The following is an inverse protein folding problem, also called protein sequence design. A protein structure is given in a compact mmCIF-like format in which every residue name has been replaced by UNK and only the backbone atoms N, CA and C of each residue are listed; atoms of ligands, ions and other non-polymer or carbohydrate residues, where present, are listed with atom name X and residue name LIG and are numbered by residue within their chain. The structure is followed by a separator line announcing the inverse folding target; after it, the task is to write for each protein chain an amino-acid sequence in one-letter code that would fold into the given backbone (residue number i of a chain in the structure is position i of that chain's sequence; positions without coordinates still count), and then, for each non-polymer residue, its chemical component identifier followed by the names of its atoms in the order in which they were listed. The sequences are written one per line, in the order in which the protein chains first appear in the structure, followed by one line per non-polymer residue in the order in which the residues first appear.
data_IF_220862762013
#
_entry.id   IF_220862762013
#
_cell.length_a   1.000
_cell.length_b   1.000
_cell.length_c   1.000
_cell.angle_alpha   90.00
_cell.angle_beta   90.00
_cell.angle_gamma   90.00
#
_symmetry.space_group_name_H-M   'P 1'
#
loop_
_entity.id
_entity.type
_entity.pdbx_description
1 polymer ?
#
# COMPACT_ATOMS: atom_id res chain seq x y z
N UNK A 1 23.36 21.10 19.95
CA UNK A 1 21.75 21.69 19.86
C UNK A 1 21.87 21.87 17.95
N UNK A 2 20.88 21.73 17.50
CA UNK A 2 20.18 22.21 15.97
C UNK A 2 21.01 23.50 15.12
N UNK A 3 20.80 24.18 16.16
CA UNK A 3 20.82 26.09 15.53
C UNK A 3 23.02 26.50 16.36
N UNK A 4 23.34 25.54 17.13
CA UNK A 4 24.91 26.02 17.08
C UNK A 4 25.74 25.07 16.04
N UNK A 5 25.23 25.01 14.56
CA UNK A 5 25.51 24.30 13.51
C UNK A 5 27.06 25.42 13.01
N UNK A 6 27.10 26.40 13.35
CA UNK A 6 28.54 27.19 12.76
C UNK A 6 29.38 27.38 14.18
N UNK A 7 30.65 27.12 14.20
CA UNK A 7 31.73 27.24 15.59
C UNK A 7 31.40 29.10 15.51
N UNK A 8 31.74 29.74 15.12
CA UNK A 8 31.26 31.36 15.51
C UNK A 8 30.24 31.40 16.47
N UNK A 9 29.09 31.15 16.13
CA UNK A 9 27.80 30.75 16.79
C UNK A 9 28.16 29.93 18.20
N UNK A 10 28.78 28.97 18.15
CA UNK A 10 29.28 28.40 19.52
C UNK A 10 30.09 28.66 20.38
N UNK A 11 31.08 29.36 19.77
CA UNK A 11 32.15 30.16 20.56
C UNK A 11 31.37 31.23 21.09
N UNK A 12 30.54 32.36 20.78
CA UNK A 12 29.65 33.01 21.29
C UNK A 12 28.61 33.10 22.63
N UNK A 13 28.44 31.91 22.39
CA UNK A 13 27.27 31.25 23.29
C UNK A 13 27.90 30.82 24.52
N UNK A 14 29.26 30.05 23.99
CA UNK A 14 30.43 29.39 25.02
C UNK A 14 30.80 30.74 26.11
N UNK A 15 31.39 31.85 25.18
CA UNK A 15 31.34 33.13 25.83
C UNK A 15 30.31 33.87 26.79
N UNK A 16 29.26 33.99 26.40
CA UNK A 16 28.00 34.46 27.34
C UNK A 16 28.17 33.46 28.66
N UNK A 17 27.93 32.01 28.10
CA UNK A 17 27.49 31.47 29.61
C UNK A 17 28.98 31.23 30.05
N UNK A 18 30.01 31.69 30.29
CA UNK A 18 30.96 31.43 30.91
C UNK A 18 31.21 33.43 31.94
N UNK A 19 30.67 34.50 31.19
CA UNK A 19 30.76 35.39 31.49
C UNK A 19 29.12 36.07 32.13
N UNK A 20 28.13 35.07 32.29
CA UNK A 20 27.32 34.79 33.02
C UNK A 20 27.54 35.42 34.59
N UNK A 21 26.61 37.01 34.99
CA UNK A 21 27.17 36.59 36.50
C UNK A 21 26.40 35.81 37.15
N UNK A 22 27.15 36.21 38.66
CA UNK A 22 26.48 34.79 39.63
C UNK A 22 25.08 35.36 40.02
N UNK A 23 24.65 36.39 39.88
CA UNK A 23 22.99 37.27 39.92
C UNK A 23 22.63 36.54 38.73
N UNK A 24 22.38 36.74 38.14
CA UNK A 24 21.56 36.07 36.51
C UNK A 24 21.63 34.46 36.86
N UNK A 25 22.29 33.66 37.78
CA UNK A 25 22.18 32.01 38.11
C UNK A 25 21.76 32.10 39.29
N UNK A 26 21.45 33.32 40.16
CA UNK A 26 20.69 32.82 41.21
C UNK A 26 19.35 32.40 41.75
N UNK A 27 18.37 31.95 40.59
CA UNK A 27 17.26 31.60 40.99
C UNK A 27 17.16 30.48 41.26
N UNK A 28 16.10 29.93 42.42
CA UNK A 28 16.10 28.81 42.76
C UNK A 28 14.88 27.88 41.98
N UNK A 29 15.27 27.09 40.83
CA UNK A 29 14.49 26.52 40.00
C UNK A 29 15.74 25.49 38.89
N UNK A 30 14.52 24.62 38.21
CA UNK A 30 14.65 23.20 37.56
C UNK A 30 16.71 23.94 36.80
N UNK A 31 17.10 24.83 36.51
CA UNK A 31 18.10 24.95 35.81
C UNK A 31 19.12 24.79 37.65
N UNK A 32 18.91 24.59 38.18
CA UNK A 32 20.15 24.87 39.37
C UNK A 32 21.17 25.37 39.24
N UNK A 33 21.09 27.04 39.07
CA UNK A 33 22.10 27.56 38.54
C UNK A 33 23.48 26.96 37.38
N UNK A 34 22.83 26.53 36.61
CA UNK A 34 23.73 26.47 35.43
C UNK A 34 23.32 27.35 34.38
N UNK A 35 24.09 27.57 34.02
CA UNK A 35 24.54 29.13 32.97
C UNK A 35 23.66 28.39 31.51
N UNK A 36 23.84 27.29 31.14
CA UNK A 36 23.56 26.93 30.00
C UNK A 36 21.87 26.60 29.76
N UNK A 37 21.60 25.99 30.48
CA UNK A 37 20.16 25.87 31.14
C UNK A 37 19.33 27.14 31.01
N UNK A 38 19.78 28.14 31.65
CA UNK A 38 19.47 29.44 31.52
C UNK A 38 19.16 30.20 30.20
N UNK A 39 20.17 29.98 30.03
CA UNK A 39 20.63 30.27 28.51
C UNK A 39 20.05 29.64 27.35
N UNK A 40 19.30 28.63 26.92
CA UNK A 40 18.63 27.73 26.64
C UNK A 40 17.20 28.34 26.78
N UNK A 41 16.71 28.35 27.90
CA UNK A 41 15.40 28.54 28.37
C UNK A 41 14.88 30.11 28.14
N UNK A 42 15.99 30.69 27.83
CA UNK A 42 15.58 32.24 27.20
C UNK A 42 15.41 32.27 25.77
N UNK A 43 16.33 31.54 25.43
CA UNK A 43 15.88 31.55 23.79
C UNK A 43 14.87 30.86 23.62
N UNK A 44 15.05 29.59 23.96
CA UNK A 44 13.80 29.02 23.84
C UNK A 44 11.95 29.98 24.01
N UNK A 45 12.06 30.72 24.89
CA UNK A 45 11.13 31.56 25.50
C UNK A 45 10.86 32.91 24.37
N UNK A 46 12.29 33.38 24.10
CA UNK A 46 11.94 34.57 23.18
C UNK A 46 11.69 34.05 21.88
N UNK A 47 12.25 32.56 21.48
CA UNK A 47 11.87 32.44 19.89
C UNK A 47 10.44 32.05 20.50
N UNK A 48 9.49 31.61 20.86
CA UNK A 48 8.47 31.20 21.05
C UNK A 48 7.62 32.42 20.96
N UNK A 49 7.76 33.72 22.16
CA UNK A 49 7.37 34.71 22.13
C UNK A 49 7.27 35.29 20.63
N UNK A 50 8.58 35.56 20.02
CA UNK A 50 8.01 36.24 18.76
C UNK A 50 7.69 35.47 17.52
N UNK A 51 7.57 34.11 17.52
CA UNK A 51 6.55 33.15 16.91
C UNK A 51 4.92 33.43 17.11
N UNK A 52 4.68 33.28 18.28
CA UNK A 52 3.20 33.40 18.81
C UNK A 52 2.86 35.07 18.19
N UNK A 53 3.81 35.74 18.72
CA UNK A 53 3.33 37.17 18.43
C UNK A 53 2.82 37.49 17.18
N UNK A 54 3.98 36.55 15.98
CA UNK A 54 3.97 37.02 14.34
C UNK A 54 2.66 36.13 13.61
N UNK A 55 2.56 35.29 14.53
CA UNK A 55 0.94 34.25 14.19
C UNK A 55 -0.04 35.27 14.62
N UNK A 56 -0.46 35.66 15.67
CA UNK A 56 -1.28 36.33 16.00
C UNK A 56 -1.47 37.34 15.32
N UNK A 57 -0.25 38.08 15.12
CA UNK A 57 -0.44 39.15 14.13
C UNK A 57 -1.16 39.17 12.98
N UNK A 58 -0.51 37.90 11.82
CA UNK A 58 -1.47 37.22 10.72
C UNK A 58 -2.54 36.80 10.76
N UNK A 59 -3.22 37.36 12.13
CA UNK A 59 -4.75 36.27 12.26
C UNK A 59 -5.08 34.84 11.96
N UNK A 60 -4.04 34.41 12.54
CA UNK A 60 -3.91 32.68 12.10
C UNK A 60 -5.27 32.01 12.72
N UNK A 61 -5.42 32.49 13.90
CA UNK A 61 -6.70 32.21 14.38
C UNK A 61 -7.68 32.11 13.30
N UNK A 62 -7.91 32.78 12.71
CA UNK A 62 -9.29 32.82 11.33
C UNK A 62 -8.91 31.40 10.27
N UNK A 63 -7.90 31.07 10.39
CA UNK A 63 -7.37 29.53 9.70
C UNK A 63 -8.16 28.42 10.34
N UNK A 64 -8.19 28.61 11.74
CA UNK A 64 -8.77 27.41 12.79
C UNK A 64 -10.23 27.79 13.06
N UNK A 65 -10.92 28.61 12.78
CA UNK A 65 -12.27 28.64 13.34
C UNK A 65 -12.90 27.73 12.48
N UNK A 66 -14.32 27.12 13.29
CA UNK A 66 -14.87 26.52 12.64
C UNK A 66 -14.33 24.80 12.50
N UNK A 67 -13.16 24.09 12.36
CA UNK A 67 -12.30 23.60 12.07
C UNK A 67 -12.90 22.17 13.16
N UNK A 68 -12.44 20.94 13.02
CA UNK A 68 -12.74 20.08 13.55
C UNK A 68 -11.08 19.60 15.20
N UNK A 69 -11.39 20.42 16.28
CA UNK A 69 -10.15 20.35 16.77
C UNK A 69 -9.28 18.62 17.22
N UNK A 70 -10.01 17.60 16.93
CA UNK A 70 -9.23 16.47 16.58
C UNK A 70 -8.39 16.39 15.65
N UNK A 71 -8.53 17.40 14.33
CA UNK A 71 -7.59 17.09 13.56
C UNK A 71 -6.13 17.58 13.97
N UNK A 72 -4.99 16.99 13.22
CA UNK A 72 -3.81 17.55 13.52
C UNK A 72 -3.27 18.64 13.87
N UNK A 73 -3.52 18.88 12.28
CA UNK A 73 -2.99 20.19 12.17
C UNK A 73 -3.43 21.96 12.77
N UNK A 74 -4.82 21.29 13.10
CA UNK A 74 -5.92 22.30 13.77
C UNK A 74 -5.42 22.12 15.14
N UNK A 75 -5.35 21.29 15.82
CA UNK A 75 -4.50 20.98 17.70
C UNK A 75 -3.15 21.66 17.62
N UNK A 76 -2.17 20.89 16.41
CA UNK A 76 -0.86 21.87 16.41
C UNK A 76 -1.28 23.76 16.16
N UNK A 77 -1.63 24.25 15.26
CA UNK A 77 -2.19 25.71 15.33
C UNK A 77 -2.76 26.37 16.90
N UNK A 78 -3.91 25.23 17.68
CA UNK A 78 -4.16 25.88 18.92
C UNK A 78 -3.25 26.00 19.81
N UNK A 79 -2.68 24.73 19.45
CA UNK A 79 -1.22 24.75 20.77
C UNK A 79 -0.31 26.13 20.36
N UNK A 80 0.31 26.22 19.33
CA UNK A 80 0.98 27.78 18.98
C UNK A 80 0.19 29.07 19.55
N UNK A 81 -1.03 28.73 19.28
CA UNK A 81 -1.94 30.18 19.49
C UNK A 81 -2.27 30.48 20.65
N UNK A 82 -2.58 29.05 21.39
CA UNK A 82 -2.69 29.24 23.22
C UNK A 82 -1.66 30.07 24.05
N UNK A 83 -1.81 30.15 25.08
CA UNK A 83 -0.75 30.43 26.34
C UNK A 83 0.33 29.16 26.42
N UNK A 84 -0.13 28.11 26.53
CA UNK A 84 0.15 26.59 26.79
C UNK A 84 1.17 26.36 25.88
N UNK A 85 2.19 25.46 26.34
CA UNK A 85 2.97 24.74 25.63
C UNK A 85 2.24 23.49 25.68
N UNK A 86 1.48 22.84 25.95
CA UNK A 86 0.92 21.40 25.89
C UNK A 86 -0.09 21.48 23.99
N UNK A 87 -0.31 20.93 23.56
CA UNK A 87 -0.71 20.35 22.31
C UNK A 87 -2.06 19.25 22.65
N UNK A 88 -3.19 19.84 22.67
CA UNK A 88 -4.62 18.79 23.03
C UNK A 88 -4.43 17.99 21.59
N UNK A 89 -4.00 16.91 21.45
CA UNK A 89 -4.12 15.75 20.32
C UNK A 89 -4.57 14.24 20.96
N UNK A 90 -5.52 13.35 20.32
CA UNK A 90 -6.19 11.92 20.64
C UNK A 90 -4.25 11.18 20.95
N UNK A 91 -4.32 10.30 21.37
CA UNK A 91 -2.65 9.69 21.47
C UNK A 91 -1.99 9.10 20.63
N UNK A 92 -3.02 8.49 18.78
CA UNK A 92 -2.70 8.22 17.80
C UNK A 92 -2.26 9.42 17.00
N UNK A 93 -3.13 10.34 17.21
CA UNK A 93 -2.74 11.63 16.56
C UNK A 93 -1.22 12.34 16.87
N UNK A 94 -1.12 12.38 18.35
CA UNK A 94 -0.07 12.42 19.06
C UNK A 94 1.71 12.25 18.31
N UNK A 95 1.03 10.89 18.56
CA UNK A 95 2.56 10.28 18.01
C UNK A 95 2.89 10.43 16.19
N UNK A 96 2.11 10.53 15.12
CA UNK A 96 1.88 11.00 14.33
C UNK A 96 2.52 12.29 13.91
N UNK A 97 2.09 13.23 14.60
CA UNK A 97 2.53 14.46 14.75
C UNK A 97 4.03 14.78 15.10
N UNK A 98 4.41 14.25 16.27
CA UNK A 98 5.67 13.69 16.61
C UNK A 98 6.69 13.63 15.90
N UNK A 99 6.40 12.50 15.50
CA UNK A 99 7.33 11.77 14.12
C UNK A 99 6.99 12.78 13.08
N UNK A 100 6.48 13.55 12.31
CA UNK A 100 6.20 14.78 11.58
C UNK A 100 7.28 15.81 12.07
N UNK A 101 6.98 16.15 13.04
CA UNK A 101 7.77 17.49 13.44
C UNK A 101 9.31 16.72 13.81
N UNK A 102 9.80 15.63 14.17
CA UNK A 102 11.02 14.99 14.21
C UNK A 102 11.58 15.51 12.86
N UNK A 103 10.95 14.57 12.12
CA UNK A 103 11.03 14.29 10.60
C UNK A 103 11.69 15.75 9.88
N UNK A 104 10.96 17.02 10.21
CA UNK A 104 10.91 18.28 10.11
C UNK A 104 11.84 19.15 10.95
N UNK A 105 12.06 18.54 11.88
CA UNK A 105 13.45 19.24 12.90
C UNK A 105 15.02 18.99 12.39
N UNK A 106 14.71 17.24 12.19
CA UNK A 106 15.96 16.39 11.56
C UNK A 106 16.40 17.06 9.99
N UNK A 107 15.30 17.45 9.52
CA UNK A 107 15.82 18.02 7.82
C UNK A 107 16.15 19.12 8.27
N UNK A 108 16.36 20.12 9.27
CA UNK A 108 16.55 21.42 9.65
C UNK A 108 18.08 21.40 10.18
N UNK A 109 18.38 20.20 11.19
CA UNK A 109 19.56 20.06 11.82
C UNK A 109 20.76 19.85 10.79
N UNK A 110 20.64 19.21 9.64
CA UNK A 110 21.34 18.56 9.01
C UNK A 110 21.44 19.49 7.35
N UNK A 111 21.16 20.67 7.42
CA UNK A 111 21.39 21.42 6.24
C UNK A 111 22.51 22.42 6.25
N UNK A 112 23.34 21.74 5.28
CA UNK A 112 24.03 22.45 4.94
C UNK A 112 24.42 22.98 3.51
N UNK A 113 24.64 24.48 3.33
CA UNK A 113 24.45 24.97 2.17
C UNK A 113 23.60 24.93 1.08
N UNK A 114 22.79 24.06 0.56
CA UNK A 114 21.50 24.04 -0.35
C UNK A 114 20.35 23.70 0.26
N UNK A 115 19.49 24.32 0.59
CA UNK A 115 18.22 24.34 1.32
C UNK A 115 16.85 23.75 0.75
N UNK A 116 17.27 23.99 -0.55
CA UNK A 116 16.09 23.29 -1.84
C UNK A 116 16.22 22.09 -2.29
N UNK A 117 16.97 21.06 -2.01
CA UNK A 117 17.63 19.89 -2.48
C UNK A 117 17.75 18.64 -1.63
N UNK A 118 17.23 17.76 -2.03
CA UNK A 118 17.91 16.41 -1.31
C UNK A 118 18.73 15.06 -1.99
N UNK A 119 19.01 14.63 -1.34
CA UNK A 119 19.44 13.11 -1.67
C UNK A 119 18.07 12.02 -1.87
N UNK A 120 17.95 11.58 -3.44
CA UNK A 120 17.54 10.42 -3.56
C UNK A 120 17.44 9.34 -4.02
N UNK A 121 17.32 8.57 -3.03
CA UNK A 121 17.76 7.13 -4.01
C UNK A 121 16.84 6.25 -4.75
N UNK A 122 16.93 5.77 -5.53
CA UNK A 122 16.20 4.93 -6.18
C UNK A 122 16.83 3.98 -6.51
N UNK A 123 16.06 2.43 -5.69
CA UNK A 123 16.38 0.95 -6.30
C UNK A 123 16.20 0.62 -7.46
N UNK A 124 16.41 0.01 -8.24
CA UNK A 124 16.11 -0.44 -9.81
C UNK A 124 16.36 -2.30 -10.31
N UNK A 125 15.34 -2.62 -10.41
CA UNK A 125 15.33 -3.90 -10.89
C UNK A 125 16.28 -4.58 -11.74
N UNK A 126 17.08 -5.27 -11.63
CA UNK A 126 17.78 -6.24 -12.24
C UNK A 126 17.37 -5.46 -13.61
N UNK A 127 18.54 -5.84 -14.59
CA UNK A 127 18.45 -6.26 -16.09
C UNK A 127 17.72 -7.08 -16.68
N UNK A 128 16.58 -7.44 -17.72
CA UNK A 128 16.15 -7.83 -18.00
C UNK A 128 16.54 -9.60 -18.86
N UNK A 129 17.88 -9.12 -19.20
CA UNK A 129 19.03 -10.22 -19.76
C UNK A 129 19.74 -10.70 -18.24
N UNK A 130 20.05 -10.64 -17.13
CA UNK A 130 20.43 -11.19 -16.17
C UNK A 130 19.21 -12.00 -15.47
N UNK A 131 17.93 -12.02 -15.47
CA UNK A 131 16.53 -12.32 -15.52
C UNK A 131 15.99 -13.29 -16.40
N UNK A 132 16.62 -13.49 -17.75
CA UNK A 132 16.35 -14.59 -18.61
C UNK A 132 16.28 -15.85 -18.14
N UNK A 133 15.21 -16.36 -18.07
CA UNK A 133 15.25 -17.76 -17.36
C UNK A 133 15.28 -18.28 -16.17
N UNK A 134 14.86 -17.04 -15.10
CA UNK A 134 15.17 -17.16 -13.67
C UNK A 134 13.90 -17.34 -13.14
N UNK A 135 13.61 -18.19 -12.79
CA UNK A 135 12.26 -18.23 -12.00
C UNK A 135 12.57 -19.06 -10.85
N UNK A 136 12.17 -18.51 -9.42
CA UNK A 136 12.71 -19.02 -7.90
C UNK A 136 13.84 -17.99 -7.70
N UNK A 137 14.56 -18.03 -6.78
CA UNK A 137 15.75 -17.84 -6.02
C UNK A 137 16.00 -17.00 -6.93
N UNK A 138 16.78 -15.51 -7.05
CA UNK A 138 17.71 -14.84 -7.92
C UNK A 138 19.10 -15.87 -7.31
N UNK A 139 20.14 -15.98 -8.35
CA UNK A 139 21.54 -16.43 -8.38
C UNK A 139 22.23 -15.55 -8.16
N UNK A 140 22.93 -15.61 -6.96
CA UNK A 140 24.59 -14.48 -6.68
C UNK A 140 24.94 -13.40 -7.69
N UNK A 141 24.75 -13.75 -9.15
CA UNK A 141 25.45 -12.83 -10.06
C UNK A 141 24.05 -11.83 -10.49
N UNK A 142 22.78 -11.89 -10.01
CA UNK A 142 22.08 -10.95 -10.20
C UNK A 142 22.05 -9.56 -8.83
N UNK A 143 22.53 -8.78 -9.61
CA UNK A 143 22.89 -7.35 -9.07
C UNK A 143 21.76 -6.86 -9.17
N UNK A 144 21.36 -5.69 -8.02
CA UNK A 144 20.42 -4.71 -8.14
C UNK A 144 20.98 -3.26 -8.00
N UNK A 145 20.69 -2.06 -8.85
CA UNK A 145 21.26 -1.21 -8.39
C UNK A 145 20.54 -0.09 -7.64
N UNK A 146 21.29 0.81 -6.62
CA UNK A 146 20.77 1.71 -5.81
C UNK A 146 20.98 3.05 -6.40
N UNK A 147 20.39 3.51 -7.37
CA UNK A 147 21.37 4.94 -8.35
C UNK A 147 20.98 5.90 -6.84
N UNK A 148 21.50 6.95 -6.99
CA UNK A 148 21.81 8.37 -6.76
C UNK A 148 21.15 8.90 -7.21
N UNK A 149 20.62 10.47 -7.04
CA UNK A 149 19.64 11.50 -7.46
C UNK A 149 19.81 12.96 -6.71
N UNK A 150 19.72 14.08 -7.25
CA UNK A 150 18.64 14.99 -6.46
C UNK A 150 17.80 15.26 -6.86
N UNK A 151 17.24 15.18 -5.63
CA UNK A 151 15.67 15.74 -5.94
C UNK A 151 15.07 17.66 -5.30
N UNK A 152 14.65 18.27 -6.11
CA UNK A 152 13.97 19.09 -5.36
C UNK A 152 12.75 18.93 -4.33
N UNK A 153 12.91 19.82 -3.42
CA UNK A 153 11.81 20.00 -2.10
C UNK A 153 10.77 20.48 -2.43
N UNK A 154 10.26 21.45 -3.28
CA UNK A 154 9.07 21.96 -3.63
C UNK A 154 8.88 21.36 -4.72
N UNK A 155 9.35 21.05 -5.53
CA UNK A 155 8.90 20.00 -6.65
C UNK A 155 9.61 18.67 -6.68
N UNK A 156 8.47 17.61 -6.28
CA UNK A 156 9.09 16.11 -6.29
C UNK A 156 9.60 15.99 -7.67
N UNK A 157 8.62 16.22 -8.39
CA UNK A 157 8.65 15.67 -9.85
C UNK A 157 10.02 16.23 -10.60
N UNK A 158 11.21 17.12 -10.18
CA UNK A 158 12.36 17.24 -10.77
C UNK A 158 13.62 16.83 -9.65
N UNK A 159 13.65 15.74 -10.66
CA UNK A 159 14.81 14.63 -10.18
C UNK A 159 16.53 15.14 -11.09
N UNK A 160 17.58 15.22 -10.55
CA UNK A 160 18.47 15.12 -11.65
C UNK A 160 19.33 14.11 -11.09
N UNK A 161 19.77 13.29 -12.22
CA UNK A 161 20.63 11.88 -12.07
C UNK A 161 22.25 12.05 -11.44
N UNK A 162 22.60 11.61 -10.76
CA UNK A 162 24.50 11.70 -10.36
C UNK A 162 24.96 11.79 -11.65
N UNK A 163 24.60 11.07 -12.63
CA UNK A 163 25.51 10.94 -14.49
C UNK A 163 25.61 12.35 -14.74
N UNK A 164 24.40 13.20 -14.91
CA UNK A 164 23.95 14.32 -15.41
C UNK A 164 24.83 15.32 -14.61
N UNK A 165 24.81 15.59 -13.21
CA UNK A 165 25.61 16.06 -11.90
C UNK A 165 26.98 15.85 -12.30
N UNK A 166 27.78 14.79 -12.63
CA UNK A 166 28.93 14.58 -13.07
C UNK A 166 29.49 14.98 -13.88
N UNK A 167 28.88 14.95 -15.10
CA UNK A 167 29.10 15.75 -16.32
C UNK A 167 28.67 17.15 -16.62
N UNK A 168 28.30 17.90 -15.15
CA UNK A 168 28.39 19.30 -15.42
C UNK A 168 29.90 20.11 -14.76
N UNK A 169 29.86 20.78 -15.77
CA UNK A 169 31.44 22.08 -16.09
C UNK A 169 31.07 22.87 -14.59
N UNK A 170 29.81 23.72 -14.68
CA UNK A 170 29.61 24.83 -13.58
C UNK A 170 29.41 24.44 -12.38
N UNK A 171 29.26 25.89 -11.60
CA UNK A 171 29.31 25.72 -10.04
C UNK A 171 27.56 26.18 -9.74
N UNK A 172 27.14 26.18 -10.64
CA UNK A 172 25.49 25.84 -10.91
C UNK A 172 24.45 25.85 -12.10
N UNK A 173 23.51 25.66 -12.31
CA UNK A 173 22.84 24.97 -13.33
C UNK A 173 21.24 25.58 -12.51
N UNK A 174 20.74 26.29 -13.52
CA UNK A 174 19.13 26.49 -13.65
C UNK A 174 18.44 24.93 -14.42
N UNK A 175 17.38 24.12 -13.47
CA UNK A 175 16.90 22.88 -13.70
C UNK A 175 15.62 23.74 -13.71
N UNK A 176 14.37 23.81 -14.92
CA UNK A 176 13.20 23.73 -14.97
C UNK A 176 12.89 25.41 -14.01
N UNK A 177 14.03 26.12 -14.18
CA UNK A 177 13.95 27.65 -13.55
C UNK A 177 14.12 27.32 -11.74
N UNK A 178 14.06 25.95 -11.07
CA UNK A 178 14.90 26.24 -9.98
C UNK A 178 16.57 25.93 -10.05
N UNK A 179 17.18 26.79 -9.09
CA UNK A 179 18.47 26.88 -8.85
C UNK A 179 19.33 25.77 -8.30
N UNK A 180 20.54 25.12 -8.78
CA UNK A 180 21.31 24.49 -8.40
C UNK A 180 22.75 24.54 -8.26
N UNK A 181 23.10 25.16 -6.78
CA UNK A 181 24.09 25.49 -6.59
C UNK A 181 25.18 24.30 -6.39
N UNK A 182 26.53 24.21 -7.01
CA UNK A 182 27.53 23.26 -6.30
C UNK A 182 27.03 21.96 -6.15
N UNK A 183 26.36 21.40 -7.71
CA UNK A 183 26.00 19.93 -7.88
C UNK A 183 26.26 18.65 -6.83
N UNK A 184 27.58 18.80 -6.98
CA UNK A 184 28.30 17.53 -7.00
C UNK A 184 29.48 18.03 -5.65
N UNK A 185 29.38 18.92 -4.81
CA UNK A 185 29.76 19.31 -3.68
C UNK A 185 28.33 19.14 -2.76
N UNK A 186 27.19 19.22 -3.07
CA UNK A 186 25.89 19.39 -2.45
C UNK A 186 25.39 17.33 -2.51
N UNK A 187 26.05 16.67 -3.70
CA UNK A 187 25.27 15.29 -3.59
C UNK A 187 26.84 14.45 -2.89
N UNK A 188 27.86 15.15 -2.50
CA UNK A 188 29.13 13.91 -1.74
C UNK A 188 28.30 15.10 -0.38
N UNK A 189 28.02 15.65 -0.01
CA UNK A 189 27.76 16.56 1.22
C UNK A 189 26.56 15.29 2.02
N UNK A 190 25.39 15.30 1.04
CA UNK A 190 24.17 14.26 1.15
C UNK A 190 24.94 13.08 0.96
N UNK A 191 25.58 12.60 0.56
CA UNK A 191 25.89 11.06 0.64
C UNK A 191 26.55 10.80 1.56
N UNK A 192 27.85 11.64 2.29
CA UNK A 192 28.15 11.58 3.83
C UNK A 192 26.98 11.87 4.70
N UNK A 193 25.76 12.84 4.62
CA UNK A 193 25.01 12.37 5.90
C UNK A 193 24.52 11.38 5.68
N UNK A 194 24.15 10.39 4.61
CA UNK A 194 23.30 9.29 4.48
C UNK A 194 24.00 8.30 4.59
N UNK A 195 25.42 8.13 4.84
CA UNK A 195 26.32 6.86 5.18
C UNK A 195 26.42 6.71 6.89
N UNK A 196 26.03 7.46 7.52
CA UNK A 196 25.68 7.54 8.90
C UNK A 196 24.12 6.93 9.40
N UNK A 197 23.75 5.79 8.05
CA UNK A 197 22.22 5.84 8.79
C UNK A 197 22.17 4.20 7.61
N UNK A 198 23.34 4.27 6.11
CA UNK A 198 23.46 3.09 5.54
C UNK A 198 24.87 3.13 5.38
N UNK A 199 25.53 2.65 6.41
CA UNK A 199 27.41 2.48 5.68
C UNK A 199 27.84 1.28 4.61
N UNK A 200 26.62 0.93 3.47
CA UNK A 200 27.20 0.38 2.35
C UNK A 200 27.54 1.53 1.00
N UNK A 201 26.91 2.72 1.71
CA UNK A 201 27.05 3.96 0.81
C UNK A 201 28.62 4.26 0.74
N UNK A 202 29.61 3.35 1.88
CA UNK A 202 31.06 3.66 1.99
C UNK A 202 31.57 3.12 0.08
N UNK A 203 30.78 2.35 -0.41
CA UNK A 203 31.26 1.74 -1.59
C UNK A 203 31.18 2.61 -3.09
N UNK A 204 30.07 3.32 -2.90
CA UNK A 204 30.46 4.52 -3.64
C UNK A 204 30.87 5.52 -3.54
N UNK A 205 31.32 6.14 -2.34
CA UNK A 205 31.92 7.21 -1.45
C UNK A 205 33.68 7.18 -2.12
N UNK A 206 33.73 5.52 -2.43
CA UNK A 206 35.19 5.36 -3.22
C UNK A 206 35.12 5.30 -4.50
N UNK A 207 34.32 5.83 -5.19
CA UNK A 207 34.47 6.10 -6.06
C UNK A 207 34.50 7.26 -6.24
N UNK A 208 35.40 8.47 -7.69
CA UNK A 208 35.35 9.56 -8.24
C UNK A 208 33.82 10.14 -8.34
N UNK A 209 33.47 9.35 -8.81
CA UNK A 209 32.11 10.02 -9.43
C UNK A 209 31.02 8.90 -9.26
N UNK A 210 30.31 9.37 -7.93
CA UNK A 210 29.78 8.37 -7.49
C UNK A 210 28.36 8.14 -7.88
N UNK A 211 27.44 7.35 -8.56
CA UNK A 211 26.07 7.41 -9.48
C UNK A 211 25.08 6.32 -9.13
N UNK A 212 25.99 5.40 -8.20
CA UNK A 212 25.21 4.26 -7.82
C UNK A 212 26.13 3.72 -7.00
N UNK A 213 25.08 2.49 -6.27
CA UNK A 213 25.47 0.88 -5.39
C UNK A 213 25.18 0.25 -5.71
N UNK A 214 25.92 -0.55 -6.23
CA UNK A 214 25.56 -2.06 -6.44
C UNK A 214 25.62 -3.47 -5.34
N UNK A 215 23.83 -3.53 -5.44
CA UNK A 215 23.62 -4.58 -4.04
C UNK A 215 23.17 -5.80 -4.21
N UNK A 216 23.53 -6.21 -3.38
CA UNK A 216 22.90 -7.75 -4.03
C UNK A 216 21.55 -8.17 -3.45
N UNK A 217 21.08 -9.15 -3.72
CA UNK A 217 19.56 -9.44 -3.32
C UNK A 217 18.79 -9.16 -2.40
N UNK A 218 20.10 -9.57 -1.60
CA UNK A 218 19.79 -9.82 0.09
C UNK A 218 19.43 -8.33 0.86
N UNK A 219 20.83 -7.42 0.13
CA UNK A 219 20.67 -5.93 0.19
C UNK A 219 19.63 -5.52 -0.11
N UNK A 220 19.42 -5.62 -1.23
CA UNK A 220 18.16 -5.05 -2.24
C UNK A 220 17.01 -5.12 -1.06
N UNK A 221 16.63 -6.35 -0.49
CA UNK A 221 15.80 -6.61 0.41
C UNK A 221 16.11 -5.78 1.80
N UNK A 222 16.95 -5.70 3.14
CA UNK A 222 16.75 -5.23 3.65
C UNK A 222 17.07 -3.96 3.65
N UNK A 223 17.50 -3.04 2.11
CA UNK A 223 17.21 -1.69 2.34
C UNK A 223 15.98 -1.21 2.29
N UNK A 224 15.25 -2.25 1.47
CA UNK A 224 13.44 -1.88 1.27
C UNK A 224 12.92 -2.24 2.32
N UNK A 225 13.40 -2.89 3.37
CA UNK A 225 12.49 -3.17 4.73
C UNK A 225 13.33 -2.10 5.99
N UNK A 226 14.87 -2.46 6.07
CA UNK A 226 14.97 -1.82 7.03
C UNK A 226 15.26 -0.02 7.04
N UNK A 227 16.02 -0.02 5.15
CA UNK A 227 16.42 1.57 6.02
C UNK A 227 15.74 2.38 4.82
N UNK A 228 15.31 1.88 4.50
CA UNK A 228 14.08 2.59 3.12
C UNK A 228 13.04 3.70 4.31
N UNK A 229 12.81 3.32 5.54
CA UNK A 229 11.60 4.24 6.61
C UNK A 229 12.89 4.61 6.95
N UNK A 230 14.17 4.30 7.94
CA UNK A 230 15.09 5.10 8.22
C UNK A 230 15.70 6.97 7.29
N UNK A 231 16.16 6.38 6.15
CA UNK A 231 16.25 7.61 5.13
C UNK A 231 15.27 8.20 4.68
N UNK A 232 13.91 7.76 4.54
CA UNK A 232 12.94 8.70 4.06
C UNK A 232 12.64 9.91 6.27
N UNK A 233 12.64 9.00 6.99
CA UNK A 233 12.55 9.70 8.20
C UNK A 233 14.04 10.90 9.06
N UNK A 234 14.63 10.58 8.28
CA UNK A 234 16.14 11.42 8.23
C UNK A 234 15.98 12.46 6.81
N UNK A 235 15.06 12.65 6.34
CA UNK A 235 14.53 13.64 5.05
C UNK A 235 15.05 13.05 3.85
N UNK A 236 15.40 12.14 3.69
CA UNK A 236 15.68 11.58 1.89
C UNK A 236 15.02 11.12 1.17
N UNK A 237 15.03 11.11 0.04
CA UNK A 237 13.57 10.95 -0.88
C UNK A 237 14.53 8.97 -1.34
N UNK A 238 13.16 8.36 -1.39
CA UNK A 238 13.66 7.07 -1.91
C UNK A 238 12.40 6.87 -2.78
N UNK A 239 12.70 5.96 -3.56
CA UNK A 239 12.09 5.18 -5.10
C UNK A 239 12.19 3.80 -4.97
N UNK A 240 11.43 2.94 -5.22
CA UNK A 240 11.18 1.98 -4.69
C UNK A 240 10.43 1.41 -6.19
N UNK A 241 10.77 0.07 -6.62
CA UNK A 241 10.22 -0.80 -7.47
C UNK A 241 8.46 -0.64 -7.05
N UNK A 242 7.56 -0.54 -8.16
CA UNK A 242 6.14 -0.26 -8.41
C UNK A 242 5.27 -1.59 -7.41
N UNK A 243 5.67 -2.59 -7.71
CA UNK A 243 5.53 -3.70 -6.86
C UNK A 243 5.50 -4.04 -5.19
N UNK A 244 7.08 -3.14 -4.83
CA UNK A 244 6.70 -3.03 -3.23
C UNK A 244 5.70 -2.57 -2.34
N UNK A 245 5.19 -1.59 -2.69
CA UNK A 245 4.53 -0.78 -2.13
C UNK A 245 2.74 -1.32 -2.37
N UNK A 246 2.74 -2.24 -3.66
CA UNK A 246 1.32 -2.87 -3.93
C UNK A 246 1.05 -4.01 -3.37
N UNK A 247 -0.20 -4.34 -2.56
CA UNK A 247 -0.92 -5.57 -2.67
C UNK A 247 -0.64 -6.42 -2.96
N UNK A 248 -1.29 -6.13 -4.26
CA UNK A 248 -0.96 -7.46 -5.54
C UNK A 248 0.32 -8.23 -5.33
N UNK A 249 1.83 -7.57 -4.83
CA UNK A 249 2.95 -8.24 -4.69
C UNK A 249 3.23 -9.02 -3.75
N UNK A 250 2.21 -9.44 -2.40
CA UNK A 250 2.26 -9.74 -1.50
C UNK A 250 1.29 -11.23 -1.44
N UNK A 251 2.00 -12.18 -0.60
CA UNK A 251 1.42 -13.60 -0.34
C UNK A 251 0.26 -13.65 -0.28
N UNK A 252 -0.94 -14.27 -0.74
CA UNK A 252 -2.64 -14.40 -0.37
C UNK A 252 -2.84 -15.83 -0.63
N UNK A 253 -4.24 -16.48 -0.42
CA UNK A 253 -4.97 -17.14 -0.94
C UNK A 253 -5.68 -17.05 -2.22
N UNK A 254 -6.01 -18.08 -2.86
CA UNK A 254 -6.40 -18.22 -4.35
C UNK A 254 -7.68 -19.34 -3.61
N UNK A 255 -8.95 -19.05 -3.57
CA UNK A 255 -10.21 -20.53 -3.46
C UNK A 255 -10.18 -20.88 -5.14
N UNK A 256 -9.68 -22.41 -5.55
CA UNK A 256 -9.82 -22.96 -6.30
C UNK A 256 -11.30 -23.85 -6.07
N UNK A 257 -12.39 -23.70 -7.42
CA UNK A 257 -13.66 -24.32 -7.31
C UNK A 257 -13.51 -25.10 -8.36
N UNK A 258 -14.02 -27.01 -8.02
CA UNK A 258 -14.12 -27.44 -9.23
C UNK A 258 -15.78 -28.24 -8.61
N UNK A 259 -16.58 -27.95 -10.39
CA UNK A 259 -17.77 -28.42 -10.42
C UNK A 259 -17.87 -28.86 -11.58
N UNK A 260 -19.03 -30.24 -11.73
CA UNK A 260 -19.04 -30.90 -13.21
C UNK A 260 -19.55 -29.94 -14.47
N UNK A 261 -19.21 -30.25 -15.70
CA UNK A 261 -19.64 -29.09 -16.56
C UNK A 261 -20.93 -29.63 -16.84
N UNK A 262 -21.68 -28.20 -17.77
CA UNK A 262 -22.62 -27.54 -17.48
C UNK A 262 -23.70 -28.64 -18.41
N UNK A 263 -23.13 -29.45 -19.26
CA UNK A 263 -23.76 -30.33 -20.16
C UNK A 263 -24.14 -31.76 -19.62
N UNK A 264 -23.42 -32.15 -18.39
CA UNK A 264 -23.54 -33.41 -18.08
C UNK A 264 -24.32 -33.32 -16.93
N UNK A 265 -24.79 -32.16 -16.59
CA UNK A 265 -26.04 -31.71 -15.48
C UNK A 265 -27.17 -31.56 -16.38
N UNK A 266 -27.28 -31.04 -17.64
CA UNK A 266 -28.51 -30.81 -18.29
C UNK A 266 -29.01 -32.79 -19.00
N UNK A 267 -28.13 -33.61 -18.90
CA UNK A 267 -27.88 -34.71 -19.53
C UNK A 267 -28.61 -35.52 -18.15
N UNK A 268 -28.39 -35.45 -17.23
CA UNK A 268 -28.74 -36.40 -16.12
C UNK A 268 -30.08 -35.69 -15.22
N UNK A 269 -30.81 -33.99 -15.83
CA UNK A 269 -31.94 -33.97 -15.39
C UNK A 269 -32.87 -34.92 -15.76
N UNK A 270 -32.98 -35.28 -16.17
CA UNK A 270 -33.72 -36.75 -16.22
C UNK A 270 -33.70 -38.27 -15.26
N UNK A 271 -33.22 -38.03 -14.52
CA UNK A 271 -32.69 -39.07 -13.01
C UNK A 271 -33.54 -39.15 -12.24
N UNK A 272 -34.73 -39.20 -11.47
CA UNK A 272 -35.03 -38.91 -10.00
C UNK A 272 -33.79 -39.30 -9.63
N UNK A 273 -33.33 -38.10 -8.73
CA UNK A 273 -31.93 -37.75 -8.14
C UNK A 273 -32.57 -36.83 -6.90
N UNK A 274 -32.59 -36.78 -5.34
CA UNK A 274 -33.22 -35.89 -4.35
C UNK A 274 -32.15 -34.77 -3.99
N UNK A 275 -30.75 -35.16 -4.47
CA UNK A 275 -30.01 -33.47 -4.24
C UNK A 275 -29.74 -33.28 -5.21
N UNK A 276 -30.05 -31.77 -4.17
CA UNK A 276 -29.82 -30.36 -5.08
C UNK A 276 -28.32 -30.19 -5.82
N UNK A 277 -28.34 -30.72 -7.26
CA UNK A 277 -27.30 -30.64 -8.04
C UNK A 277 -26.91 -29.54 -8.53
N UNK A 278 -27.61 -28.64 -8.31
CA UNK A 278 -27.22 -26.77 -9.04
C UNK A 278 -27.65 -26.10 -7.46
N UNK A 279 -26.61 -25.07 -7.37
CA UNK A 279 -27.34 -23.96 -6.40
C UNK A 279 -26.29 -23.68 -5.57
N UNK A 280 -26.83 -22.81 -4.80
CA UNK A 280 -25.73 -22.83 -3.42
C UNK A 280 -25.57 -23.70 -2.22
N UNK A 281 -26.32 -24.67 -2.21
CA UNK A 281 -25.92 -26.28 -1.65
C UNK A 281 -25.75 -26.88 -2.54
N UNK A 282 -25.48 -27.11 -3.52
CA UNK A 282 -24.77 -28.18 -4.49
C UNK A 282 -23.48 -28.55 -3.50
N UNK A 283 -22.97 -29.78 -3.85
CA UNK A 283 -21.66 -29.86 -3.36
C UNK A 283 -20.47 -29.70 -4.51
N UNK A 284 -19.72 -28.69 -4.44
CA UNK A 284 -18.75 -28.43 -5.17
C UNK A 284 -17.36 -28.74 -4.78
N UNK A 285 -16.33 -29.49 -4.96
CA UNK A 285 -15.14 -29.67 -5.09
C UNK A 285 -14.00 -28.26 -4.62
N UNK A 286 -13.88 -28.18 -3.60
CA UNK A 286 -12.63 -27.30 -3.35
C UNK A 286 -11.42 -27.14 -2.86
N UNK A 287 -10.44 -26.59 -2.92
CA UNK A 287 -8.54 -26.56 -2.93
C UNK A 287 -8.08 -24.69 -2.57
N UNK A 288 -7.66 -24.50 -1.54
CA UNK A 288 -6.62 -23.57 -1.60
C UNK A 288 -5.51 -23.53 -2.31
N UNK A 289 -5.00 -22.43 -2.86
CA UNK A 289 -3.91 -22.50 -3.62
C UNK A 289 -3.08 -21.14 -3.18
N UNK A 290 -2.09 -21.18 -2.66
CA UNK A 290 -1.36 -19.92 -2.51
C UNK A 290 -0.76 -19.07 -3.26
N UNK A 291 -1.82 -17.66 -3.48
CA UNK A 291 -1.27 -17.08 -5.18
C UNK A 291 -0.54 -15.71 -4.29
N UNK A 292 0.42 -15.87 -5.67
CA UNK A 292 1.64 -14.70 -4.98
C UNK A 292 1.73 -13.90 -6.51
N UNK A 293 1.57 -12.27 -6.58
CA UNK A 293 2.02 -11.81 -7.70
C UNK A 293 0.71 -11.93 -8.79
N UNK A 294 0.13 -12.91 -8.89
CA UNK A 294 -0.70 -13.31 -9.71
C UNK A 294 -0.69 -14.83 -10.01
N UNK A 295 0.30 -15.40 -10.22
CA UNK A 295 0.09 -16.55 -10.11
C UNK A 295 0.29 -17.52 -8.55
N UNK A 296 -0.19 -18.65 -9.07
CA UNK A 296 -0.82 -19.80 -7.91
C UNK A 296 0.16 -21.15 -7.94
N UNK A 297 0.84 -21.38 -6.65
CA UNK A 297 2.10 -21.59 -6.11
C UNK A 297 1.07 -23.25 -5.17
N UNK A 298 1.69 -24.59 -5.64
CA UNK A 298 1.07 -25.50 -4.48
C UNK A 298 1.74 -24.96 -3.34
N UNK A 299 1.20 -25.86 -2.19
CA UNK A 299 2.12 -26.32 -0.88
C UNK A 299 3.58 -26.53 -0.95
N UNK A 300 3.96 -27.51 -1.69
CA UNK A 300 5.20 -28.01 -1.49
C UNK A 300 5.97 -27.26 -3.01
N UNK A 301 5.71 -26.50 -3.64
CA UNK A 301 6.68 -25.48 -4.41
C UNK A 301 6.96 -24.20 -3.75
N UNK A 302 5.79 -23.58 -2.93
CA UNK A 302 5.69 -22.64 -1.74
C UNK A 302 7.05 -23.27 -0.59
N UNK A 303 6.95 -24.59 -0.06
CA UNK A 303 7.78 -24.73 1.32
C UNK A 303 9.40 -25.07 0.59
N UNK A 304 9.40 -25.20 -0.73
CA UNK A 304 10.59 -25.57 -1.45
C UNK A 304 11.34 -24.05 -1.62
N UNK A 305 10.64 -22.87 -1.98
CA UNK A 305 10.97 -21.88 -2.16
C UNK A 305 11.16 -20.89 -0.69
N UNK A 306 10.49 -21.06 -0.11
CA UNK A 306 10.50 -20.92 2.14
C UNK A 306 11.90 -21.53 2.53
N UNK A 307 12.29 -22.76 2.23
CA UNK A 307 13.34 -23.79 2.73
C UNK A 307 14.57 -22.94 2.45
N UNK A 308 14.87 -22.03 0.97
CA UNK A 308 16.08 -21.61 0.09
C UNK A 308 16.31 -20.26 0.99
N UNK A 309 15.44 -19.80 1.96
CA UNK A 309 16.03 -18.61 2.82
C UNK A 309 15.71 -16.89 1.76
N UNK A 310 15.67 -17.38 0.35
CA UNK A 310 15.47 -15.96 -0.32
C UNK A 310 14.07 -15.27 0.12
N UNK A 311 14.71 -13.98 0.53
CA UNK A 311 13.50 -12.75 0.93
C UNK A 311 12.87 -12.28 -0.44
N UNK A 312 13.50 -12.01 -1.30
CA UNK A 312 12.90 -11.47 -2.64
C UNK A 312 13.12 -12.96 -3.83
N UNK A 313 11.98 -13.32 -4.55
CA UNK A 313 12.17 -14.66 -5.48
C UNK A 313 11.06 -13.80 -6.48
N UNK A 314 11.71 -14.63 -7.93
CA UNK A 314 10.87 -14.39 -8.64
C UNK A 314 10.70 -15.12 -9.17
N UNK A 315 8.59 -15.28 -9.72
CA UNK A 315 7.97 -16.13 -10.28
C UNK A 315 6.83 -15.55 -10.90
N UNK A 316 6.42 -15.97 -12.30
CA UNK A 316 6.17 -16.04 -13.28
C UNK A 316 6.93 -14.24 -14.04
N UNK A 317 7.89 -13.88 -14.09
CA UNK A 317 8.49 -12.49 -14.58
C UNK A 317 8.53 -11.67 -13.11
N UNK A 318 7.84 -11.81 -12.43
CA UNK A 318 7.87 -10.80 -11.17
C UNK A 318 7.99 -11.04 -9.84
N UNK A 319 8.72 -10.12 -9.36
CA UNK A 319 9.25 -9.77 -7.63
C UNK A 319 8.30 -9.87 -6.81
N UNK A 320 8.80 -11.12 -5.98
CA UNK A 320 7.80 -11.15 -4.51
C UNK A 320 8.55 -11.03 -3.93
N UNK A 321 8.08 -10.40 -2.43
CA UNK A 321 8.41 -10.68 -0.82
C UNK A 321 7.96 -11.91 -0.58
N UNK A 322 8.87 -12.59 0.09
CA UNK A 322 8.66 -13.71 1.02
C UNK A 322 9.44 -13.50 2.27
N UNK A 323 7.55 -13.14 3.24
CA UNK A 323 8.08 -12.92 4.86
C UNK A 323 7.78 -14.05 5.63
N UNK A 324 8.95 -14.82 6.52
CA UNK A 324 9.04 -15.73 7.19
C UNK A 324 7.64 -16.01 8.29
N UNK A 325 6.99 -14.58 8.57
CA UNK A 325 5.79 -15.06 9.13
C UNK A 325 4.49 -15.03 8.02
N UNK A 326 4.41 -14.84 7.13
CA UNK A 326 3.65 -15.02 6.03
C UNK A 326 3.88 -16.71 5.58
N UNK A 327 5.04 -16.97 5.49
CA UNK A 327 5.14 -18.32 5.21
C UNK A 327 4.43 -19.68 6.10
N UNK A 328 4.70 -19.26 7.16
CA UNK A 328 4.30 -19.97 8.91
C UNK A 328 2.38 -19.69 8.24
N UNK A 329 2.12 -18.81 8.71
CA UNK A 329 0.69 -18.44 7.97
C UNK A 329 -0.04 -19.05 7.36
N UNK A 330 0.94 -18.93 5.88
CA UNK A 330 -0.08 -19.94 4.45
C UNK A 330 0.28 -21.64 4.80
N UNK A 331 1.64 -21.90 5.44
CA UNK A 331 1.13 -23.52 5.96
C UNK A 331 0.29 -23.64 6.59
N UNK A 332 0.04 -23.09 7.71
CA UNK A 332 -0.79 -23.07 8.55
C UNK A 332 -2.16 -23.33 8.39
N UNK A 333 -2.59 -22.21 7.14
CA UNK A 333 -3.58 -22.03 6.67
C UNK A 333 -3.98 -23.76 5.87
N UNK A 334 -3.00 -23.74 4.86
CA UNK A 334 -3.86 -24.56 4.22
C UNK A 334 -3.78 -25.83 4.95
N UNK A 335 -2.84 -25.89 5.69
CA UNK A 335 -3.08 -27.28 6.66
C UNK A 335 -4.30 -27.23 7.50
N UNK A 336 -4.93 -26.26 7.72
CA UNK A 336 -5.93 -26.40 8.31
C UNK A 336 -7.15 -26.30 7.56
N UNK A 337 -6.90 -26.01 6.06
CA UNK A 337 -8.09 -26.14 5.07
C UNK A 337 -7.60 -26.82 3.92
N UNK A 338 -7.63 -28.25 4.05
CA UNK A 338 -6.88 -29.18 2.74
C UNK A 338 -7.69 -29.37 1.93
N UNK A 339 -8.47 -28.54 1.99
CA UNK A 339 -9.69 -28.83 0.63
C UNK A 339 -10.65 -30.20 1.13
N UNK A 340 -11.65 -30.18 0.06
CA UNK A 340 -12.80 -31.27 0.02
C UNK A 340 -13.56 -30.93 -0.69
N UNK A 341 -14.99 -31.56 -0.36
CA UNK A 341 -16.32 -31.06 -0.66
C UNK A 341 -16.97 -30.33 0.16
N UNK A 342 -17.68 -28.80 -0.45
CA UNK A 342 -18.68 -28.20 0.36
C UNK A 342 -19.78 -27.59 -0.08
N UNK A 343 -20.92 -27.13 0.64
CA UNK A 343 -21.44 -26.46 -0.22
C UNK A 343 -21.06 -24.96 -1.18
N UNK A 344 -21.59 -24.64 -2.37
CA UNK A 344 -20.70 -23.67 -3.37
C UNK A 344 -20.94 -22.45 -2.37
N UNK A 345 -22.14 -22.20 -1.39
CA UNK A 345 -22.56 -21.20 -0.76
C UNK A 345 -21.82 -20.82 0.20
N UNK A 346 -20.98 -21.54 1.17
CA UNK A 346 -19.91 -22.07 2.09
C UNK A 346 -18.76 -21.51 1.47
N UNK A 347 -18.27 -22.07 0.44
CA UNK A 347 -17.22 -22.01 -0.42
C UNK A 347 -16.86 -20.57 -0.73
N UNK A 348 -18.21 -19.71 -1.10
CA UNK A 348 -18.19 -18.48 -1.79
C UNK A 348 -18.13 -17.62 -0.47
N UNK A 349 -18.50 -17.60 0.57
CA UNK A 349 -18.51 -17.25 2.16
C UNK A 349 -17.61 -17.28 2.73
N UNK A 350 -16.72 -17.85 2.51
CA UNK A 350 -15.14 -18.14 3.14
C UNK A 350 -14.15 -17.45 1.37
N UNK A 351 -14.68 -17.50 0.60
CA UNK A 351 -13.55 -16.61 -0.67
C UNK A 351 -13.65 -14.72 0.03
N UNK A 352 -15.12 -14.43 0.54
CA UNK A 352 -15.51 -12.99 0.22
C UNK A 352 -15.81 -12.96 1.53
N UNK A 353 -15.93 -13.64 2.68
CA UNK A 353 -16.48 -13.42 3.98
C UNK A 353 -14.62 -12.61 4.83
N UNK A 354 -15.90 -11.89 5.87
CA UNK A 354 -14.83 -10.92 6.48
C UNK A 354 -13.97 -12.02 7.61
N UNK A 355 -13.77 -13.20 7.77
CA UNK A 355 -12.75 -13.72 8.25
C UNK A 355 -11.04 -13.40 7.53
N UNK A 356 -10.99 -12.96 6.62
CA UNK A 356 -9.69 -12.73 6.03
C UNK A 356 -8.75 -12.22 7.38
N UNK A 357 -9.46 -11.42 7.89
CA UNK A 357 -8.68 -10.19 8.67
C UNK A 357 -8.30 -11.42 10.19
N UNK A 358 -8.50 -12.65 10.43
CA UNK A 358 -8.15 -13.34 11.74
C UNK A 358 -7.44 -14.40 11.02
N UNK A 359 -6.88 -14.49 9.92
CA UNK A 359 -6.10 -15.11 9.35
C UNK A 359 -4.33 -15.23 8.90
N UNK A 360 -4.63 -13.74 8.68
CA UNK A 360 -2.86 -13.22 8.29
C UNK A 360 -2.48 -13.42 6.43
N UNK A 361 -3.46 -14.12 6.03
CA UNK A 361 -3.90 -13.90 4.32
C UNK A 361 -5.26 -13.53 4.20
N UNK A 362 -4.54 -12.46 2.78
CA UNK A 362 -5.63 -12.01 2.33
C UNK A 362 -5.93 -13.17 0.94
N UNK A 363 -7.60 -13.08 1.06
CA UNK A 363 -7.61 -13.61 -0.15
C UNK A 363 -7.73 -12.87 -1.69
N UNK A 364 -7.03 -13.38 -2.45
CA UNK A 364 -6.86 -12.80 -3.66
C UNK A 364 -7.77 -12.86 -4.45
N UNK A 365 -8.54 -14.11 -4.78
CA UNK A 365 -9.68 -14.04 -5.44
C UNK A 365 -10.45 -15.82 -5.46
N UNK A 366 -11.24 -15.93 -6.34
CA UNK A 366 -11.48 -17.77 -7.04
C UNK A 366 -11.38 -17.61 -8.20
N UNK A 367 -10.95 -18.76 -8.17
CA UNK A 367 -10.61 -19.19 -9.54
C UNK A 367 -11.94 -20.44 -9.69
N UNK A 368 -12.86 -21.00 -10.79
CA UNK A 368 -13.92 -21.80 -10.84
C UNK A 368 -14.06 -22.50 -11.85
N UNK A 369 -14.31 -23.81 -12.07
CA UNK A 369 -14.00 -24.57 -13.19
C UNK A 369 -15.64 -25.29 -13.27
N UNK A 370 -15.98 -25.73 -14.48
CA UNK A 370 -17.39 -26.18 -15.00
C UNK A 370 -18.38 -25.76 -14.55
N UNK A 371 -19.63 -25.87 -14.32
CA UNK A 371 -20.87 -24.92 -14.10
C UNK A 371 -20.45 -23.48 -13.44
N UNK A 372 -20.15 -23.78 -12.17
CA UNK A 372 -19.59 -22.29 -11.51
C UNK A 372 -19.03 -21.07 -12.69
N UNK A 373 -17.55 -21.59 -12.94
CA UNK A 373 -17.54 -20.78 -13.24
C UNK A 373 -18.20 -20.02 -14.65
N UNK A 374 -19.43 -20.51 -15.04
CA UNK A 374 -20.12 -19.99 -16.01
C UNK A 374 -20.96 -18.86 -14.83
N UNK A 375 -20.93 -19.01 -13.88
CA UNK A 375 -21.69 -18.39 -12.75
C UNK A 375 -21.01 -16.60 -12.09
N UNK A 376 -19.46 -17.47 -11.90
CA UNK A 376 -18.72 -16.08 -11.37
C UNK A 376 -17.64 -15.52 -12.51
N UNK A 377 -18.13 -15.73 -13.52
CA UNK A 377 -17.35 -14.88 -14.62
C UNK A 377 -16.05 -14.40 -14.68
N UNK A 378 -15.32 -15.46 -15.31
CA UNK A 378 -13.92 -14.54 -15.34
C UNK A 378 -13.49 -13.93 -16.36
N UNK A 379 -13.46 -12.53 -16.01
CA UNK A 379 -12.74 -11.02 -16.85
C UNK A 379 -12.18 -11.83 -17.96
N UNK A 380 -11.54 -12.78 -18.21
CA UNK A 380 -10.92 -13.29 -19.39
C UNK A 380 -11.07 -14.48 -20.53
N UNK A 381 -12.83 -14.30 -20.38
CA UNK A 381 -13.36 -15.37 -21.15
C UNK A 381 -14.57 -14.65 -22.05
N UNK A 382 -14.51 -13.79 -22.91
CA UNK A 382 -16.00 -13.39 -23.75
C UNK A 382 -16.79 -14.05 -24.26
N UNK A 383 -16.58 -15.78 -23.58
CA UNK A 383 -17.26 -17.11 -24.19
C UNK A 383 -18.58 -17.44 -23.29
N UNK A 384 -18.21 -16.31 -21.86
CA UNK A 384 -19.73 -16.79 -20.70
C UNK A 384 -20.82 -15.82 -21.12
N UNK A 385 -20.35 -15.16 -22.14
CA UNK A 385 -21.65 -14.19 -22.71
C UNK A 385 -22.40 -15.30 -23.36
N UNK A 386 -22.13 -16.57 -24.02
CA UNK A 386 -22.61 -17.77 -24.92
C UNK A 386 -23.81 -18.64 -24.08
N UNK A 387 -23.99 -18.38 -22.67
CA UNK A 387 -24.95 -19.56 -22.13
C UNK A 387 -25.54 -19.02 -21.21
N UNK A 388 -26.48 -17.55 -20.94
CA UNK A 388 -27.50 -17.14 -20.02
C UNK A 388 -28.62 -17.58 -21.18
N UNK A 389 -29.75 -18.08 -20.37
CA UNK A 389 -30.68 -18.42 -21.10
C UNK A 389 -31.84 -17.44 -21.23
N UNK A 390 -31.95 -17.50 -22.78
CA UNK A 390 -32.91 -16.69 -23.39
C UNK A 390 -34.23 -16.86 -23.15
N UNK A 391 -34.57 -16.20 -21.82
CA UNK A 391 -35.64 -16.18 -20.81
C UNK A 391 -36.70 -14.69 -21.81
N UNK A 392 -37.54 -15.74 -22.32
CA UNK A 392 -39.04 -14.32 -22.89
C UNK A 392 -39.67 -14.47 -21.72
N UNK A 393 -40.47 -13.08 -21.34
CA UNK A 393 -41.54 -12.69 -20.58
C UNK A 393 -42.67 -14.01 -21.12
N UNK A 394 -43.41 -14.39 -19.75
CA UNK A 394 -44.72 -15.16 -20.58
C UNK A 394 -45.82 -13.64 -21.24
N UNK A 395 -46.52 -14.83 -21.62
CA UNK A 395 -47.53 -14.14 -22.32
C UNK A 395 -48.87 -13.38 -21.32
N UNK A 396 -48.84 -13.76 -20.14
CA UNK A 396 -49.43 -13.39 -19.26
C UNK A 396 -48.90 -12.11 -18.96
N UNK A 397 -47.45 -11.75 -18.91
CA UNK A 397 -46.99 -10.43 -19.24
C UNK A 397 -47.34 -9.03 -20.11
N UNK A 398 -47.69 -7.93 -19.22
CA UNK A 398 -48.44 -7.03 -19.99
C UNK A 398 -47.47 -5.78 -19.86
N UNK A 399 -46.51 -5.81 -20.86
CA UNK A 399 -45.40 -4.87 -20.97
C UNK A 399 -44.46 -5.70 -22.00
N UNK A 400 -44.00 -4.26 -22.79
CA UNK A 400 -42.93 -5.05 -23.53
C UNK A 400 -41.16 -4.58 -22.90
N UNK A 401 -40.69 -5.66 -23.01
CA UNK A 401 -39.48 -5.76 -22.50
C UNK A 401 -38.26 -4.75 -23.43
N UNK A 402 -37.26 -4.32 -23.42
CA UNK A 402 -35.95 -3.76 -24.31
C UNK A 402 -35.18 -4.96 -24.16
N UNK A 403 -34.30 -4.87 -25.14
CA UNK A 403 -33.83 -6.26 -25.32
C UNK A 403 -32.52 -6.31 -24.02
N UNK A 404 -32.00 -4.93 -23.25
CA UNK A 404 -31.21 -5.21 -22.07
C UNK A 404 -32.05 -5.50 -20.73
N UNK A 405 -33.60 -5.20 -20.62
CA UNK A 405 -33.88 -5.42 -19.88
C UNK A 405 -34.70 -7.18 -19.76
N UNK A 406 -34.92 -7.32 -20.78
CA UNK A 406 -34.81 -9.00 -21.13
C UNK A 406 -33.90 -9.78 -20.90
N UNK A 407 -32.47 -9.19 -21.04
CA UNK A 407 -31.10 -9.85 -20.36
C UNK A 407 -31.25 -9.79 -19.03
N UNK A 408 -31.63 -8.60 -17.93
CA UNK A 408 -31.49 -8.55 -16.60
C UNK A 408 -32.39 -9.37 -16.13
N UNK A 409 -33.82 -9.60 -17.06
CA UNK A 409 -34.57 -10.66 -17.05
C UNK A 409 -34.09 -12.34 -16.55
N UNK A 410 -33.61 -12.73 -17.80
CA UNK A 410 -32.71 -13.88 -17.96
C UNK A 410 -31.56 -14.61 -16.93
N UNK A 411 -30.94 -12.72 -16.11
CA UNK A 411 -30.13 -13.32 -15.76
C UNK A 411 -30.62 -13.59 -13.89
N UNK A 412 -31.24 -12.80 -13.95
CA UNK A 412 -32.14 -12.81 -12.50
C UNK A 412 -32.46 -14.03 -12.29
N UNK A 413 -33.59 -14.61 -13.40
CA UNK A 413 -34.14 -15.87 -13.34
C UNK A 413 -32.49 -16.97 -13.23
N UNK A 414 -32.00 -17.02 -13.91
CA UNK A 414 -30.70 -17.45 -13.96
C UNK A 414 -30.09 -17.91 -11.99
N UNK A 415 -29.53 -16.17 -11.76
CA UNK A 415 -29.34 -16.40 -10.40
C UNK A 415 -29.87 -16.98 -9.32
N UNK A 416 -31.39 -17.31 -9.49
CA UNK A 416 -32.56 -17.67 -8.81
C UNK A 416 -32.25 -19.21 -9.04
N UNK A 417 -32.23 -19.60 -9.83
CA UNK A 417 -32.51 -21.13 -10.31
C UNK A 417 -30.94 -22.07 -9.62
N UNK A 418 -30.17 -20.88 -9.26
CA UNK A 418 -28.92 -21.40 -8.64
C UNK A 418 -28.98 -21.17 -7.10
N UNK A 419 -29.95 -20.44 -6.62
CA UNK A 419 -30.62 -20.02 -5.13
C UNK A 419 -29.77 -18.50 -4.53
N UNK A 420 -29.06 -17.89 -5.44
CA UNK A 420 -28.42 -16.85 -5.47
C UNK A 420 -29.42 -15.34 -5.40
N UNK A 421 -29.27 -14.70 -4.65
CA UNK A 421 -30.10 -13.26 -4.52
C UNK A 421 -29.26 -12.59 -5.74
N UNK A 422 -30.71 -11.62 -6.36
CA UNK A 422 -29.54 -10.57 -7.39
C UNK A 422 -30.43 -9.03 -6.67
N UNK A 423 -28.44 -8.27 -6.91
CA UNK A 423 -28.79 -7.31 -6.71
C UNK A 423 -28.71 -6.21 -8.07
N UNK A 424 -30.29 -5.97 -8.73
CA UNK A 424 -30.33 -5.32 -9.62
C UNK A 424 -29.57 -3.78 -9.81
N UNK A 425 -28.55 -3.27 -9.69
CA UNK A 425 -28.16 -1.76 -9.90
C UNK A 425 -28.00 -1.18 -11.20
N UNK A 426 -28.54 -1.17 -12.03
CA UNK A 426 -28.45 -0.46 -13.41
C UNK A 426 -28.84 0.77 -13.47
N UNK A 427 -28.50 1.56 -13.97
CA UNK A 427 -28.82 3.69 -13.74
C UNK A 427 -30.20 3.93 -13.84
N UNK A 428 -30.33 5.03 -12.67
CA UNK A 428 -31.61 5.41 -12.48
C UNK A 428 -32.44 5.69 -13.85
N UNK A 429 -33.69 5.18 -13.81
CA UNK A 429 -34.65 5.23 -14.97
C UNK A 429 -34.60 3.91 -15.65
N UNK A 430 -33.40 3.72 -15.82
CA UNK A 430 -33.70 2.26 -16.84
C UNK A 430 -34.77 1.27 -16.64
N UNK A 431 -35.50 1.28 -15.84
CA UNK A 431 -37.18 -0.02 -15.73
C UNK A 431 -36.75 -0.51 -14.88
N UNK A 432 -35.67 -0.79 -13.55
CA UNK A 432 -35.77 -1.95 -12.83
C UNK A 432 -36.66 -2.71 -12.26
N UNK A 433 -38.33 -1.58 -11.91
CA UNK A 433 -39.42 -2.18 -11.76
C UNK A 433 -40.00 -3.41 -12.40
N UNK A 434 -40.12 -2.69 -13.78
CA UNK A 434 -40.58 -3.67 -15.05
C UNK A 434 -40.12 -5.16 -15.18
N UNK A 435 -38.29 -4.91 -15.26
CA UNK A 435 -37.76 -6.17 -15.12
C UNK A 435 -38.06 -7.36 -13.64
N UNK A 436 -38.07 -6.83 -12.73
CA UNK A 436 -38.56 -7.18 -11.94
C UNK A 436 -40.32 -7.85 -11.42
N UNK A 437 -40.84 -7.01 -12.11
CA UNK A 437 -42.73 -7.59 -12.42
C UNK A 437 -42.72 -8.80 -13.36
N UNK A 438 -41.67 -8.75 -14.67
CA UNK A 438 -41.72 -9.67 -15.31
C UNK A 438 -41.13 -11.10 -14.70
N UNK A 439 -39.89 -11.10 -14.17
CA UNK A 439 -39.20 -12.47 -13.05
C UNK A 439 -40.49 -13.22 -12.44
N UNK A 440 -41.54 -12.16 -11.29
CA UNK A 440 -42.55 -12.62 -10.54
C UNK A 440 -43.51 -13.21 -11.52
N UNK A 441 -43.51 -12.79 -12.70
CA UNK A 441 -44.37 -13.30 -13.76
C UNK A 441 -44.03 -14.54 -14.32
N UNK A 442 -42.91 -14.73 -14.73
CA UNK A 442 -41.73 -15.81 -14.81
C UNK A 442 -42.17 -17.00 -13.96
N UNK A 443 -41.49 -16.62 -12.47
CA UNK A 443 -41.48 -17.32 -11.32
C UNK A 443 -43.13 -17.88 -11.17
N UNK A 444 -44.13 -17.41 -11.51
CA UNK A 444 -45.44 -17.57 -11.13
C UNK A 444 -46.36 -18.83 -12.56
N UNK A 445 -45.46 -18.13 -13.64
CA UNK A 445 -45.90 -19.54 -14.54
C UNK A 445 -44.63 -20.78 -14.64
N UNK A 446 -43.73 -21.03 -14.24
CA UNK A 446 -43.15 -22.25 -13.91
C UNK A 446 -43.65 -22.22 -12.53
N UNK A 447 -43.82 -21.83 -11.32
CA UNK A 447 -44.53 -23.06 -10.55
C UNK A 447 -46.22 -23.11 -10.20
N UNK A 448 -46.50 -22.80 -11.90
CA UNK A 448 -47.84 -23.42 -12.09
C UNK A 448 -47.80 -24.44 -13.28
N UNK A 449 -46.80 -24.74 -13.88
CA UNK A 449 -46.38 -26.02 -14.83
C UNK A 449 -45.44 -27.29 -13.78
N UNK A 450 -45.14 -26.80 -12.76
CA UNK A 450 -44.46 -27.94 -11.84
C UNK A 450 -45.75 -28.68 -11.28
N UNK A 451 -45.53 -30.12 -11.58
CA UNK A 451 -46.32 -31.56 -10.91
C UNK A 451 -45.74 -31.36 -9.57
N UNK A 452 -47.00 -31.09 -8.55
CA UNK A 452 -46.99 -31.18 -6.96
C UNK A 452 -46.25 -32.71 -7.13
N UNK A 453 -45.48 -32.94 -7.03
CA UNK A 453 -45.42 -34.34 -6.14
C UNK A 453 -45.49 -34.40 -4.70
N UNK A 454 -46.09 -35.64 -4.39
CA UNK A 454 -46.81 -35.63 -2.95
C UNK A 454 -45.57 -35.78 -2.11
N UNK A 455 -44.95 -35.12 -1.03
CA UNK A 455 -44.29 -34.96 -0.06
C UNK A 455 -44.14 -35.77 0.41
#
# INVERSE_FOLDING_TARGET
MPWLGDAATADRVRALAALMPPSARAAVDEADHDAWLIIQSVLNGVTDAACRRTLLAEEMHDTIEGRDPADAQVAWLNGLLGESDAVPARENVRTEMSRRVRRWVGSLEDRGQSTSWRLLFRLNEPLEEMLAGVDGPPPDSVHWSLSLHLQNLDNDSVVVDAVDIWSLSRESVSIRGLLLETPQELLLAELGRANRFYPQLERALDEPEPIEVILSTREAYTFLREIKPVLIESGFGVETPIWWDTPAGRLGARLKITSDPMDTLIENAGADSTAPRLGLTALVGYQWDIAVGGATLSLHEFEQLAAQKAPLVRIDGRWIEIRPEDVQAAVEFIRANPGGEMGLGEALRMAFGADAKKIGLHVIGVEASGWVSSILGGEKDQTVRAKLPDIQPPDTFHGTLRPYQQRGLSWMAFLEQFGFGACLADDMGLGKTVQLLALLVHERHVAAGAPVAPT
#
